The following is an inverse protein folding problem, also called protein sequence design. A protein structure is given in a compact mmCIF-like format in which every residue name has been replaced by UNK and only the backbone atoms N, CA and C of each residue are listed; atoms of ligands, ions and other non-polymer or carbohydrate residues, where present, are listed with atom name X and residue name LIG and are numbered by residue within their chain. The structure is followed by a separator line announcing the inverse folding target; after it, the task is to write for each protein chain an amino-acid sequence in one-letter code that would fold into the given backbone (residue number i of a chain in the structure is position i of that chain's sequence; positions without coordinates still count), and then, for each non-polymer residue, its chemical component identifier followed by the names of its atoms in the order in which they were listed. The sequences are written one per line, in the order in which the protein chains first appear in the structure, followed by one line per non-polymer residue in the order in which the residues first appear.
data_IF_258860220192
#
_entry.id   IF_258860220192
#
_cell.length_a   1.000
_cell.length_b   1.000
_cell.length_c   1.000
_cell.angle_alpha   90.00
_cell.angle_beta   90.00
_cell.angle_gamma   90.00
#
_symmetry.space_group_name_H-M   'P 1'
#
loop_
_entity.id
_entity.type
_entity.pdbx_description
1 polymer ?
#
# COMPACT_ATOMS: atom_id res chain seq x y z
N UNK A 1 8.54 17.85 -5.57
CA UNK A 1 8.28 18.31 -6.98
C UNK A 1 6.91 17.92 -7.78
N UNK A 2 6.82 19.02 -7.85
CA UNK A 2 5.14 19.41 -8.69
C UNK A 2 5.59 19.25 -10.63
N UNK A 3 4.48 18.71 -11.21
CA UNK A 3 4.40 18.65 -13.14
C UNK A 3 3.34 18.31 -13.26
N UNK A 4 2.84 19.73 -13.93
CA UNK A 4 1.73 19.25 -14.54
C UNK A 4 1.92 19.50 -15.98
N UNK A 5 1.29 18.97 -17.06
CA UNK A 5 1.42 18.42 -18.79
C UNK A 5 -0.25 18.75 -19.54
N UNK A 6 0.03 19.44 -20.88
CA UNK A 6 -1.21 19.15 -21.07
C UNK A 6 -1.42 18.53 -22.22
N UNK A 7 -1.88 17.93 -23.07
CA UNK A 7 -1.76 16.90 -24.34
C UNK A 7 -0.86 15.59 -23.91
N UNK A 8 -1.24 14.83 -23.08
CA UNK A 8 -0.70 13.58 -22.72
C UNK A 8 -1.02 12.84 -21.89
N UNK A 9 -0.60 11.34 -22.18
CA UNK A 9 -1.01 10.51 -21.15
C UNK A 9 -0.84 9.71 -19.84
N UNK A 10 -1.04 9.25 -18.91
CA UNK A 10 -0.26 8.54 -17.85
C UNK A 10 1.07 8.17 -17.54
N UNK A 11 1.14 7.38 -19.52
CA UNK A 11 2.45 6.81 -19.73
C UNK A 11 3.72 7.91 -20.32
N UNK A 12 3.18 8.66 -20.70
CA UNK A 12 4.21 9.66 -21.09
C UNK A 12 4.41 10.40 -19.86
N UNK A 13 3.56 10.98 -19.07
CA UNK A 13 3.90 11.29 -17.65
C UNK A 13 5.08 10.09 -17.22
N UNK A 14 4.60 9.01 -17.22
CA UNK A 14 5.60 7.74 -16.20
C UNK A 14 7.11 8.21 -16.85
N UNK A 15 7.14 8.38 -18.01
CA UNK A 15 8.32 8.28 -19.41
C UNK A 15 9.47 9.34 -18.84
N UNK A 16 8.73 11.10 -18.60
CA UNK A 16 9.05 11.95 -18.73
C UNK A 16 9.88 11.96 -17.01
N UNK A 17 9.02 11.11 -15.70
CA UNK A 17 9.63 11.04 -14.66
C UNK A 17 10.84 10.22 -14.70
N UNK A 18 10.57 9.03 -15.09
CA UNK A 18 11.85 8.03 -15.62
C UNK A 18 12.93 8.46 -15.85
N UNK A 19 12.89 9.24 -16.93
CA UNK A 19 13.75 9.98 -17.76
C UNK A 19 14.62 11.13 -16.37
N UNK A 20 13.62 11.73 -16.14
CA UNK A 20 14.13 13.00 -14.69
C UNK A 20 14.63 12.51 -13.92
N UNK A 21 14.31 10.96 -13.45
CA UNK A 21 15.32 10.50 -12.29
C UNK A 21 16.34 9.61 -12.81
N UNK A 22 16.24 9.23 -13.98
CA UNK A 22 17.55 8.72 -14.01
C UNK A 22 18.66 9.78 -14.43
N UNK A 23 18.36 10.96 -15.10
CA UNK A 23 19.13 11.90 -15.96
C UNK A 23 19.53 12.74 -14.27
N UNK A 24 18.70 13.06 -13.34
CA UNK A 24 18.81 13.41 -12.18
C UNK A 24 19.78 12.62 -11.10
N UNK A 25 20.47 11.29 -11.86
CA UNK A 25 20.57 10.34 -10.53
C UNK A 25 21.95 11.01 -10.00
N UNK A 26 22.23 10.91 -8.24
CA UNK A 26 23.68 11.10 -8.21
C UNK A 26 24.73 10.22 -8.42
N UNK A 27 25.70 10.43 -8.53
CA UNK A 27 26.96 9.36 -9.25
C UNK A 27 26.86 8.74 -7.48
N UNK A 28 27.37 8.94 -6.26
CA UNK A 28 27.71 8.60 -5.10
C UNK A 28 26.31 8.20 -4.54
N UNK A 29 25.41 7.83 -4.93
CA UNK A 29 24.06 7.37 -4.74
C UNK A 29 23.92 6.02 -3.46
N UNK A 30 24.33 6.47 -2.51
CA UNK A 30 24.80 5.40 -1.38
C UNK A 30 25.51 3.82 -1.90
N UNK A 31 26.28 4.08 -2.95
CA UNK A 31 27.10 2.83 -3.84
C UNK A 31 25.63 2.26 -4.87
N UNK A 32 24.64 2.43 -5.00
CA UNK A 32 23.53 1.87 -5.42
C UNK A 32 23.70 2.19 -7.27
N UNK A 33 23.44 1.25 -8.06
CA UNK A 33 23.18 1.84 -9.46
C UNK A 33 22.46 2.93 -9.96
N UNK A 34 22.76 3.70 -10.76
CA UNK A 34 21.27 4.39 -11.65
C UNK A 34 20.27 3.40 -11.70
N UNK A 35 19.10 3.62 -11.37
CA UNK A 35 17.64 2.62 -12.03
C UNK A 35 17.89 2.82 -13.44
N UNK A 36 17.27 1.38 -13.37
CA UNK A 36 16.79 0.87 -15.08
C UNK A 36 15.60 1.46 -15.16
N UNK A 37 15.75 1.85 -16.40
CA UNK A 37 14.54 2.45 -17.20
C UNK A 37 13.71 1.29 -18.29
N UNK A 38 12.80 0.63 -18.51
CA UNK A 38 11.55 1.96 -17.74
C UNK A 38 10.99 0.99 -16.71
N UNK A 39 10.53 1.50 -15.97
CA UNK A 39 10.84 0.85 -14.76
C UNK A 39 9.28 -0.03 -14.60
N UNK A 40 9.25 -1.53 -13.79
CA UNK A 40 8.54 -2.31 -13.88
C UNK A 40 6.59 -1.40 -13.43
N UNK A 41 5.48 -2.12 -13.74
CA UNK A 41 4.40 -1.70 -13.96
C UNK A 41 3.65 -2.56 -13.23
N UNK A 42 2.72 -2.05 -12.46
CA UNK A 42 1.87 -3.04 -11.74
C UNK A 42 0.41 -2.58 -11.12
N UNK A 43 -0.47 -3.37 -11.74
CA UNK A 43 -1.85 -3.14 -10.89
C UNK A 43 -2.08 -2.90 -9.11
N UNK A 44 -2.87 -2.09 -9.17
CA UNK A 44 -3.35 -1.75 -7.42
C UNK A 44 -3.50 -3.20 -7.31
N UNK A 45 -4.76 -3.44 -8.28
CA UNK A 45 -4.91 -5.54 -7.66
C UNK A 45 -3.89 -5.99 -7.63
N UNK A 46 -2.85 -6.18 -8.40
CA UNK A 46 -1.84 -6.85 -8.25
C UNK A 46 -1.25 -6.87 -7.16
N UNK A 47 -0.76 -5.37 -6.50
CA UNK A 47 0.16 -5.33 -5.61
C UNK A 47 -0.34 -5.75 -4.42
N UNK A 48 -1.92 -5.22 -4.19
CA UNK A 48 -2.38 -5.70 -2.91
C UNK A 48 -2.98 -7.07 -2.81
N UNK A 49 -3.12 -8.03 -3.99
CA UNK A 49 -3.29 -9.24 -4.09
C UNK A 49 -1.65 -10.22 -3.89
N UNK A 50 -0.52 -9.68 -4.04
CA UNK A 50 0.93 -10.34 -4.27
C UNK A 50 1.71 -9.76 -3.10
N UNK A 51 1.42 -8.34 -2.55
CA UNK A 51 2.23 -8.06 -1.18
C UNK A 51 1.49 -7.15 -0.49
N UNK A 52 0.10 -7.56 -0.36
CA UNK A 52 -1.12 -6.99 0.81
C UNK A 52 -0.72 -5.39 0.60
N UNK A 53 -0.23 -4.65 -0.19
CA UNK A 53 0.07 -3.34 -0.18
C UNK A 53 -0.18 -2.36 -1.72
N UNK A 54 -0.31 -1.28 -1.49
CA UNK A 54 -0.37 -0.70 -2.72
C UNK A 54 0.93 0.26 -3.09
N UNK A 55 1.75 -0.08 -2.11
CA UNK A 55 3.18 0.33 -2.29
C UNK A 55 4.32 -1.12 -1.60
N UNK A 56 4.29 -1.58 -2.54
CA UNK A 56 4.83 -3.00 -2.19
C UNK A 56 6.40 -2.92 -2.57
N UNK A 57 7.17 -3.58 -1.31
CA UNK A 57 8.41 -3.50 -1.04
C UNK A 57 9.28 -4.99 -2.59
N UNK A 58 9.47 -4.21 -3.62
CA UNK A 58 9.58 -5.87 -4.48
C UNK A 58 10.95 -6.07 -4.35
N UNK A 59 12.02 -5.56 -3.63
CA UNK A 59 13.23 -6.61 -3.39
C UNK A 59 13.58 -7.74 -2.89
N UNK A 60 12.38 -8.22 -2.34
CA UNK A 60 12.49 -9.74 -2.49
C UNK A 60 11.27 -10.36 -2.40
N UNK A 61 11.22 -11.97 -2.85
CA UNK A 61 10.19 -12.66 -3.60
C UNK A 61 9.18 -13.49 -2.52
N UNK A 62 9.18 -12.56 -1.14
CA UNK A 62 8.01 -13.69 -0.36
C UNK A 62 6.35 -12.90 -0.88
N UNK A 63 5.98 -13.51 -2.15
CA UNK A 63 4.78 -13.14 -2.52
C UNK A 63 3.45 -13.77 -1.40
N UNK A 64 2.52 -12.76 -1.28
CA UNK A 64 0.80 -13.40 -0.82
C UNK A 64 0.52 -14.82 -1.94
N UNK A 65 0.47 -15.85 -1.41
CA UNK A 65 -0.37 -16.56 -2.07
C UNK A 65 -2.16 -17.02 -1.67
N UNK A 66 -2.86 -17.49 -2.02
CA UNK A 66 -3.98 -17.96 -2.08
C UNK A 66 -3.70 -19.57 -1.33
N UNK A 67 -4.54 -19.39 0.30
CA UNK A 67 -4.42 -20.64 0.30
C UNK A 67 -5.92 -21.21 0.88
N UNK A 68 -6.58 -20.78 0.50
CA UNK A 68 -8.13 -21.04 0.76
C UNK A 68 -8.40 -22.46 -0.41
N UNK A 69 -8.24 -22.93 -1.26
CA UNK A 69 -8.61 -23.95 -2.29
C UNK A 69 -7.71 -25.31 -1.29
N UNK A 70 -6.31 -24.90 -0.77
CA UNK A 70 -5.72 -26.60 -0.12
C UNK A 70 -5.96 -26.50 1.27
N UNK A 71 -6.21 -25.22 1.76
CA UNK A 71 -7.18 -25.31 3.42
C UNK A 71 -8.57 -26.19 3.42
N UNK A 72 -9.54 -26.08 2.08
CA UNK A 72 -11.09 -26.84 1.73
C UNK A 72 -10.78 -27.98 1.64
N UNK A 73 -9.94 -28.39 0.82
CA UNK A 73 -9.36 -29.82 0.40
C UNK A 73 -9.19 -30.91 1.77
N UNK A 74 -8.19 -29.83 2.51
CA UNK A 74 -7.40 -30.66 3.47
C UNK A 74 -8.56 -31.05 4.78
N UNK A 75 -9.99 -30.78 4.32
CA UNK A 75 -10.97 -30.87 5.29
C UNK A 75 -10.92 -30.84 6.61
N UNK A 76 -10.32 -30.05 7.05
CA UNK A 76 -9.78 -29.43 8.31
C UNK A 76 -11.07 -28.49 8.91
N UNK A 77 -12.02 -29.73 9.28
CA UNK A 77 -13.28 -29.34 9.75
C UNK A 77 -13.19 -29.58 11.49
N UNK A 78 -11.89 -29.46 11.83
CA UNK A 78 -11.87 -29.67 13.50
C UNK A 78 -11.79 -27.84 14.00
N UNK A 79 -11.46 -27.52 12.96
CA UNK A 79 -11.61 -25.79 13.32
C UNK A 79 -13.05 -24.78 12.89
N UNK A 80 -13.87 -25.12 13.55
CA UNK A 80 -15.08 -24.45 13.08
C UNK A 80 -15.44 -23.06 12.99
N UNK A 81 -14.43 -21.97 13.12
CA UNK A 81 -13.82 -20.88 12.63
C UNK A 81 -13.36 -20.95 11.10
N UNK A 82 -12.85 -21.84 10.45
CA UNK A 82 -12.03 -22.22 9.10
C UNK A 82 -13.24 -22.70 8.50
N UNK A 83 -14.68 -22.78 8.57
CA UNK A 83 -15.43 -23.55 7.62
C UNK A 83 -16.40 -22.16 7.71
N UNK A 84 -16.56 -21.30 8.84
CA UNK A 84 -17.43 -20.33 9.04
C UNK A 84 -16.71 -19.10 8.13
N UNK A 85 -15.33 -18.93 8.50
CA UNK A 85 -14.48 -17.74 7.31
C UNK A 85 -14.47 -18.18 5.90
N UNK A 86 -14.44 -19.36 5.60
CA UNK A 86 -14.58 -19.32 3.89
C UNK A 86 -15.23 -19.42 3.60
N UNK A 87 -17.02 -19.50 4.64
CA UNK A 87 -17.80 -19.62 3.93
C UNK A 87 -18.66 -18.50 3.36
N UNK A 88 -18.81 -17.11 4.10
CA UNK A 88 -18.90 -16.39 3.70
C UNK A 88 -18.51 -15.84 2.42
N UNK A 89 -18.93 -14.75 1.79
CA UNK A 89 -18.64 -14.34 0.24
C UNK A 89 -17.61 -13.64 0.21
N UNK A 90 -16.84 -13.12 1.58
CA UNK A 90 -15.80 -12.58 0.90
C UNK A 90 -14.44 -12.89 1.59
N UNK A 91 -14.79 -14.35 2.31
CA UNK A 91 -13.84 -15.04 3.16
C UNK A 91 -12.68 -15.74 2.06
N UNK A 92 -11.86 -15.50 2.22
CA UNK A 92 -10.46 -15.95 1.95
C UNK A 92 -9.47 -16.34 2.76
N UNK A 93 -8.30 -17.25 2.48
CA UNK A 93 -7.22 -17.79 3.16
C UNK A 93 -5.98 -17.26 2.32
N UNK A 94 -5.31 -16.36 2.97
CA UNK A 94 -4.16 -15.92 2.46
C UNK A 94 -2.16 -16.85 3.49
N UNK A 95 -1.60 -17.26 2.78
CA UNK A 95 -0.17 -17.66 3.01
C UNK A 95 0.84 -17.25 2.05
N UNK A 96 2.11 -16.43 3.26
CA UNK A 96 2.91 -16.57 2.89
C UNK A 96 4.15 -17.53 3.45
N UNK A 97 5.34 -17.98 2.85
CA UNK A 97 6.92 -18.50 2.98
C UNK A 97 7.94 -17.08 3.60
N UNK A 98 7.97 -17.94 4.80
CA UNK A 98 9.34 -17.25 5.17
C UNK A 98 10.44 -18.49 5.36
N UNK A 99 11.52 -18.40 4.07
CA UNK A 99 12.44 -18.83 3.90
C UNK A 99 13.60 -19.09 5.02
N UNK A 100 13.93 -20.37 5.51
CA UNK A 100 14.61 -20.78 7.08
C UNK A 100 13.74 -19.84 8.27
N UNK A 101 13.01 -19.39 8.30
CA UNK A 101 11.71 -18.59 9.24
C UNK A 101 11.75 -19.99 10.75
N UNK A 102 12.30 -20.99 10.44
CA UNK A 102 12.05 -21.91 11.74
C UNK A 102 13.32 -21.64 12.95
N UNK A 103 14.42 -21.19 12.26
CA UNK A 103 15.73 -20.65 12.96
C UNK A 103 15.71 -19.41 13.54
N UNK A 104 15.24 -18.41 12.88
CA UNK A 104 15.04 -16.90 12.90
C UNK A 104 14.31 -16.42 13.92
N UNK A 105 12.72 -17.12 13.75
CA UNK A 105 11.73 -16.20 14.12
C UNK A 105 11.64 -16.68 15.46
N UNK A 106 11.43 -15.82 16.79
CA UNK A 106 11.47 -16.14 17.82
C UNK A 106 9.98 -16.23 18.03
N UNK A 107 9.95 -16.91 19.19
CA UNK A 107 8.43 -16.95 19.94
C UNK A 107 7.81 -15.43 20.35
N UNK A 108 8.39 -14.64 20.31
CA UNK A 108 7.96 -12.98 20.84
C UNK A 108 7.17 -12.95 19.69
N UNK A 109 7.69 -12.97 18.19
CA UNK A 109 7.78 -12.32 17.41
C UNK A 109 6.09 -12.71 16.92
N UNK A 110 6.23 -13.80 16.69
CA UNK A 110 4.71 -14.88 16.48
C UNK A 110 3.71 -14.45 17.18
N UNK A 111 4.14 -14.72 18.52
CA UNK A 111 2.89 -13.85 19.28
C UNK A 111 2.27 -12.86 19.17
N UNK A 112 3.03 -11.48 18.93
CA UNK A 112 3.00 -10.54 18.68
C UNK A 112 2.09 -10.01 17.30
N UNK A 113 2.49 -11.14 16.27
CA UNK A 113 2.21 -11.03 15.23
C UNK A 113 0.57 -11.37 15.16
N UNK A 114 0.29 -12.69 15.78
CA UNK A 114 -1.70 -13.44 15.94
C UNK A 114 -2.04 -11.90 16.92
N UNK A 115 -1.06 -11.08 18.31
CA UNK A 115 -2.01 -10.08 18.92
C UNK A 115 -2.30 -8.66 17.69
N UNK A 116 -0.95 -8.86 16.81
CA UNK A 116 -1.74 -7.62 15.42
C UNK A 116 -2.74 -7.88 14.76
N UNK A 117 -2.90 -9.26 14.03
CA UNK A 117 -3.62 -9.84 13.38
C UNK A 117 -5.35 -10.09 13.85
N UNK A 118 -5.13 -10.31 15.77
CA UNK A 118 -6.80 -10.41 15.77
C UNK A 118 -7.43 -9.07 16.52
N UNK A 119 -6.43 -7.64 15.98
CA UNK A 119 -7.25 -6.21 16.50
C UNK A 119 -7.37 -5.83 15.23
N UNK A 120 -7.13 -6.51 14.23
CA UNK A 120 -8.07 -6.09 12.52
C UNK A 120 -9.23 -7.13 12.96
N UNK A 121 -10.14 -5.90 12.61
CA UNK A 121 -11.76 -6.07 12.38
C UNK A 121 -11.80 -7.46 11.54
N UNK A 122 -12.56 -8.29 11.68
CA UNK A 122 -12.85 -9.55 11.08
C UNK A 122 -11.91 -10.79 10.67
N UNK A 123 -10.88 -10.41 11.46
CA UNK A 123 -9.35 -11.45 11.42
C UNK A 123 -9.20 -12.30 12.40
N UNK A 124 -9.06 -13.77 12.61
CA UNK A 124 -9.41 -14.74 13.55
C UNK A 124 -7.62 -14.82 14.21
N UNK A 125 -6.89 -13.79 13.90
CA UNK A 125 -5.37 -14.07 14.44
C UNK A 125 -4.58 -14.35 12.68
N UNK A 126 -3.64 -14.67 13.15
CA UNK A 126 -2.55 -15.29 12.69
C UNK A 126 -2.15 -16.92 12.66
N UNK A 127 -1.84 -17.90 11.97
CA UNK A 127 -1.15 -19.51 12.48
C UNK A 127 -0.13 -19.39 11.65
N UNK A 128 1.25 -19.26 12.40
CA UNK A 128 1.84 -19.65 12.01
C UNK A 128 3.34 -21.20 11.97
N UNK A 129 3.49 -21.71 10.84
CA UNK A 129 3.78 -23.24 10.87
C UNK A 129 4.86 -23.47 10.47
N UNK A 130 5.64 -23.80 11.59
CA UNK A 130 7.51 -24.47 11.05
C UNK A 130 6.98 -25.39 10.32
N UNK A 131 7.66 -25.59 8.69
CA UNK A 131 8.28 -26.82 8.46
C UNK A 131 9.25 -27.98 8.87
N UNK A 132 9.24 -28.92 9.14
CA UNK A 132 9.88 -30.39 9.92
C UNK A 132 10.36 -30.61 8.79
N UNK A 133 11.69 -31.45 9.01
CA UNK A 133 12.09 -32.48 8.25
C UNK A 133 11.56 -33.51 7.65
N UNK A 134 10.64 -34.03 8.14
CA UNK A 134 9.54 -34.97 7.89
C UNK A 134 7.79 -34.93 6.95
N UNK A 135 8.18 -33.31 6.39
CA UNK A 135 7.38 -32.49 5.98
C UNK A 135 5.57 -32.44 7.11
N UNK A 136 5.75 -32.52 7.95
CA UNK A 136 4.78 -32.22 8.99
C UNK A 136 5.22 -30.79 9.66
N UNK A 137 3.88 -30.06 9.74
CA UNK A 137 3.72 -28.87 10.32
C UNK A 137 4.05 -28.50 11.97
N UNK A 138 4.60 -27.58 12.67
CA UNK A 138 4.40 -27.24 13.78
C UNK A 138 3.91 -25.51 14.25
N UNK A 139 3.59 -25.85 15.31
CA UNK A 139 3.42 -24.32 16.18
C UNK A 139 2.01 -23.93 16.00
N UNK A 140 0.93 -23.88 15.32
CA UNK A 140 -0.44 -23.70 15.39
C UNK A 140 -1.53 -24.70 15.70
N UNK A 141 -2.69 -24.47 16.45
CA UNK A 141 -3.54 -25.47 15.97
C UNK A 141 -4.33 -25.85 14.59
N UNK A 142 -3.60 -24.73 13.62
CA UNK A 142 -4.21 -25.40 12.18
C UNK A 142 -2.57 -26.31 11.60
N UNK A 143 -1.53 -26.12 12.32
CA UNK A 143 -0.84 -27.25 12.31
C UNK A 143 -0.94 -28.38 12.22
N UNK A 144 -1.48 -28.17 13.72
CA UNK A 144 -1.65 -30.25 14.08
C UNK A 144 -2.75 -30.30 13.72
N UNK A 145 -4.04 -29.64 12.99
CA UNK A 145 -4.88 -30.30 12.31
C UNK A 145 -4.66 -30.67 10.90
N UNK A 146 -3.74 -29.98 10.12
CA UNK A 146 -3.42 -30.07 8.95
C UNK A 146 -2.32 -31.58 8.76
N UNK A 147 -1.64 -31.72 9.32
CA UNK A 147 -1.28 -32.96 9.65
C UNK A 147 -1.88 -34.16 10.02
N UNK A 148 -3.21 -34.09 10.87
CA UNK A 148 -3.86 -34.80 11.30
C UNK A 148 -4.87 -35.47 10.05
N UNK A 149 -4.98 -34.27 8.84
CA UNK A 149 -6.41 -34.69 7.99
C UNK A 149 -4.73 -34.86 6.18
N UNK A 150 -3.52 -35.16 6.77
CA UNK A 150 -2.73 -34.94 5.32
C UNK A 150 -2.57 -33.59 4.36
N UNK A 151 -3.49 -33.13 4.96
CA UNK A 151 -3.52 -31.60 4.11
C UNK A 151 -2.04 -31.30 4.12
N UNK A 152 -1.60 -30.73 5.27
CA UNK A 152 0.28 -30.19 5.30
C UNK A 152 0.97 -30.31 4.03
N UNK A 153 0.90 -31.63 3.35
CA UNK A 153 1.95 -31.94 2.35
C UNK A 153 1.40 -30.78 0.92
N UNK A 154 0.04 -31.18 0.85
CA UNK A 154 -0.67 -30.33 -0.63
C UNK A 154 -0.40 -28.76 -0.28
N UNK A 155 -0.94 -28.17 0.95
CA UNK A 155 -0.58 -27.05 1.29
C UNK A 155 1.47 -26.98 1.38
N UNK A 156 2.15 -27.26 1.32
CA UNK A 156 3.38 -27.38 1.17
C UNK A 156 3.49 -27.12 -0.06
N UNK A 157 3.25 -27.83 -1.14
CA UNK A 157 3.49 -28.04 -2.23
C UNK A 157 2.47 -27.20 -3.07
N UNK A 158 1.50 -26.21 -2.84
CA UNK A 158 1.33 -25.45 -3.06
C UNK A 158 1.95 -23.84 -3.22
N UNK A 159 2.55 -23.75 -2.15
CA UNK A 159 3.34 -22.86 -1.62
C UNK A 159 4.62 -22.75 -1.45
N UNK A 160 5.50 -24.04 -2.33
CA UNK A 160 6.89 -24.00 -3.01
C UNK A 160 7.65 -24.37 -1.20
N UNK A 161 6.73 -24.34 0.03
CA UNK A 161 7.62 -24.33 0.84
C UNK A 161 8.63 -25.54 1.36
N UNK A 162 9.62 -25.83 1.84
CA UNK A 162 10.78 -26.84 1.98
C UNK A 162 10.91 -26.68 3.93
N UNK A 163 11.66 -27.78 4.08
CA UNK A 163 11.86 -28.11 5.41
C UNK A 163 12.84 -27.20 6.16
N UNK A 164 12.82 -26.31 7.47
CA UNK A 164 12.99 -25.32 8.14
C UNK A 164 12.41 -23.72 7.95
N UNK A 165 11.37 -23.80 6.96
CA UNK A 165 10.62 -22.75 6.25
C UNK A 165 9.75 -22.39 7.77
N UNK A 166 9.20 -21.05 7.55
CA UNK A 166 7.86 -20.59 8.66
C UNK A 166 6.72 -20.79 7.17
N UNK A 167 5.66 -21.03 7.41
CA UNK A 167 4.40 -20.46 6.71
C UNK A 167 3.68 -19.61 7.45
N UNK A 168 3.30 -18.81 7.10
CA UNK A 168 2.37 -17.48 7.95
C UNK A 168 0.75 -17.73 7.25
N UNK A 169 -0.21 -18.10 7.97
CA UNK A 169 -1.55 -18.02 7.60
C UNK A 169 -2.26 -17.22 8.06
N UNK A 170 -3.42 -16.22 7.46
CA UNK A 170 -4.70 -15.47 8.00
C UNK A 170 -5.75 -16.21 7.18
N UNK A 171 -7.24 -15.95 7.64
CA UNK A 171 -8.09 -16.32 7.09
C UNK A 171 -9.02 -15.19 7.89
N UNK A 172 -9.78 -14.72 7.06
CA UNK A 172 -10.64 -13.27 7.13
C UNK A 172 -11.11 -12.98 5.72
N UNK A 173 -12.07 -11.82 5.95
CA UNK A 173 -12.35 -11.13 4.74
C UNK A 173 -11.30 -10.96 4.07
N UNK A 174 -11.22 -10.55 2.69
CA UNK A 174 -10.35 -10.38 1.87
C UNK A 174 -9.28 -8.87 2.07
N UNK A 175 -9.37 -7.93 1.86
CA UNK A 175 -9.04 -6.63 2.10
C UNK A 175 -8.50 -6.68 3.41
N UNK A 176 -8.98 -7.26 4.68
CA UNK A 176 -8.53 -7.05 5.62
C UNK A 176 -7.25 -7.95 6.00
N UNK A 177 -7.42 -9.54 5.30
CA UNK A 177 -6.44 -10.59 5.18
C UNK A 177 -5.08 -9.91 4.62
N UNK A 178 -5.53 -9.21 3.29
CA UNK A 178 -4.16 -8.66 2.62
C UNK A 178 -3.33 -8.05 2.88
N UNK A 179 -4.25 -6.52 3.20
CA UNK A 179 -3.62 -5.37 4.06
C UNK A 179 -2.56 -5.85 5.43
N UNK A 180 -3.22 -6.81 6.45
CA UNK A 180 -3.03 -7.56 7.71
C UNK A 180 -1.31 -8.23 7.19
N UNK A 181 -1.62 -9.18 6.26
CA UNK A 181 -0.36 -10.35 5.77
C UNK A 181 0.49 -9.68 4.84
N UNK A 182 0.23 -8.51 4.38
CA UNK A 182 1.45 -7.42 3.52
C UNK A 182 2.19 -6.99 4.70
N UNK A 183 1.76 -6.49 5.90
CA UNK A 183 2.40 -5.60 6.96
C UNK A 183 3.21 -7.10 7.68
N UNK A 184 2.52 -8.24 8.30
CA UNK A 184 3.46 -9.35 8.12
C UNK A 184 4.86 -9.50 7.87
N UNK A 185 4.43 -9.61 6.55
CA UNK A 185 5.73 -10.24 5.67
C UNK A 185 6.55 -8.78 5.63
N UNK A 186 6.55 -7.79 5.92
CA UNK A 186 7.47 -6.62 6.01
C UNK A 186 8.47 -6.66 7.51
N UNK A 187 7.50 -7.30 8.33
CA UNK A 187 7.79 -7.52 9.71
C UNK A 187 8.45 -8.69 10.34
N UNK A 188 8.37 -9.71 8.73
CA UNK A 188 8.96 -10.78 9.23
C UNK A 188 10.46 -10.50 8.37
N UNK A 189 10.20 -9.80 7.39
CA UNK A 189 11.75 -9.66 6.19
C UNK A 189 12.60 -9.03 7.69
N UNK A 190 12.46 -8.08 8.50
CA UNK A 190 13.10 -7.25 9.40
C UNK A 190 13.95 -8.30 10.82
N UNK A 191 12.71 -8.66 11.22
CA UNK A 191 12.87 -9.85 12.13
C UNK A 191 14.46 -10.97 11.56
N UNK A 192 14.04 -11.77 10.15
CA UNK A 192 15.42 -11.76 9.90
C UNK A 192 16.26 -11.08 9.73
N UNK A 193 16.40 -10.20 9.22
CA UNK A 193 17.83 -9.15 9.08
C UNK A 193 18.03 -8.90 10.65
N UNK A 194 17.42 -8.76 11.41
CA UNK A 194 17.77 -8.51 13.11
C UNK A 194 18.57 -9.93 13.01
N UNK A 195 18.41 -10.88 12.56
CA UNK A 195 19.13 -11.84 13.20
C UNK A 195 20.82 -12.32 12.59
N UNK A 196 20.93 -11.22 11.24
CA UNK A 196 21.87 -11.35 10.11
C UNK A 196 21.30 -12.14 9.08
N UNK A 197 20.21 -12.41 8.69
CA UNK A 197 19.95 -12.66 7.04
C UNK A 197 19.57 -11.72 6.24
N UNK A 198 20.39 -11.76 5.42
CA UNK A 198 20.17 -10.38 4.28
C UNK A 198 18.91 -10.93 3.65
N UNK A 199 17.63 -10.29 3.69
CA UNK A 199 16.34 -10.32 2.87
C UNK A 199 16.58 -9.08 1.72
N UNK A 200 16.51 -7.72 2.36
CA UNK A 200 16.57 -7.09 1.30
C UNK A 200 17.73 -6.37 1.48
N UNK A 201 18.53 -5.79 -0.12
CA UNK A 201 19.34 -5.09 0.02
C UNK A 201 19.11 -3.51 0.06
N UNK A 202 19.85 -3.03 1.43
CA UNK A 202 19.38 -1.53 1.52
C UNK A 202 20.23 -0.59 0.38
N UNK A 203 20.79 -0.93 -0.17
CA UNK A 203 21.97 -0.08 -0.72
C UNK A 203 21.22 0.01 -2.47
N UNK A 204 20.10 -1.01 -2.74
CA UNK A 204 19.22 -1.19 -3.97
C UNK A 204 18.00 -0.30 -3.92
N UNK A 205 18.11 0.19 -4.86
CA UNK A 205 16.38 1.22 -5.02
C UNK A 205 15.57 0.64 -5.74
N UNK A 206 14.24 -0.57 -6.03
CA UNK A 206 13.42 -0.91 -6.71
C UNK A 206 12.21 0.17 -6.96
N UNK A 207 12.11 0.77 -7.90
CA UNK A 207 10.70 1.69 -8.11
C UNK A 207 9.91 0.66 -8.88
N UNK A 208 8.47 1.06 -8.70
CA UNK A 208 7.61 0.40 -9.36
C UNK A 208 6.42 1.45 -9.60
N UNK A 209 5.46 1.71 -10.55
CA UNK A 209 4.77 2.13 -10.79
C UNK A 209 3.38 0.95 -10.46
N UNK A 210 2.92 1.89 -9.86
CA UNK A 210 1.33 1.04 -9.29
C UNK A 210 0.23 1.42 -10.22
N UNK A 211 -0.25 1.55 -11.03
CA UNK A 211 -1.47 2.02 -11.58
C UNK A 211 -3.10 1.25 -11.53
N UNK A 212 -3.95 1.66 -12.33
CA UNK A 212 -5.39 1.26 -11.93
C UNK A 212 -5.99 1.32 -11.12
N UNK A 213 -5.46 2.07 -9.84
CA UNK A 213 -6.31 1.94 -8.41
C UNK A 213 -7.84 2.68 -8.65
N UNK A 214 -8.79 1.98 -8.17
CA UNK A 214 -9.84 2.28 -7.57
C UNK A 214 -9.93 3.51 -7.77
N UNK A 215 -11.46 4.08 -7.86
CA UNK A 215 -11.47 5.72 -8.08
C UNK A 215 -12.35 6.21 -7.12
N UNK A 216 -13.04 5.19 -5.91
CA UNK A 216 -14.21 5.43 -5.19
C UNK A 216 -13.47 4.38 -4.09
N UNK A 217 -13.50 4.67 -2.71
CA UNK A 217 -14.32 3.69 -2.13
C UNK A 217 -15.33 4.17 -1.16
N UNK A 218 -15.81 3.16 -0.28
CA UNK A 218 -16.64 3.23 0.80
C UNK A 218 -16.46 4.44 1.63
N UNK A 219 -17.27 5.23 2.03
CA UNK A 219 -16.59 6.35 3.29
C UNK A 219 -16.85 5.68 4.83
N UNK A 220 -16.09 5.92 5.77
CA UNK A 220 -16.14 5.55 7.13
C UNK A 220 -17.65 5.44 8.11
N UNK A 221 -19.01 6.04 7.28
CA UNK A 221 -19.77 5.85 7.67
C UNK A 221 -20.49 4.80 6.26
N UNK A 222 -20.07 3.84 5.91
CA UNK A 222 -20.30 3.09 5.09
C UNK A 222 -21.45 3.15 3.63
N UNK A 223 -22.34 4.25 4.04
CA UNK A 223 -23.29 4.89 3.02
C UNK A 223 -22.83 5.84 1.91
N UNK A 224 -21.66 6.54 2.08
CA UNK A 224 -20.85 7.67 1.48
C UNK A 224 -20.04 7.18 0.64
N UNK A 225 -19.62 7.75 -0.90
CA UNK A 225 -17.94 7.14 -1.40
C UNK A 225 -17.57 8.44 -1.61
N UNK A 226 -15.98 7.86 -1.11
CA UNK A 226 -14.97 8.88 -1.16
C UNK A 226 -14.49 8.61 -2.47
N UNK A 227 -13.44 9.81 -3.02
CA UNK A 227 -12.50 9.41 -3.59
C UNK A 227 -10.78 8.71 -3.16
N UNK A 228 -10.60 7.69 -3.43
CA UNK A 228 -9.42 7.29 -3.34
C UNK A 228 -8.33 7.95 -2.84
N UNK A 229 -8.32 8.94 -4.17
CA UNK A 229 -7.20 10.18 -4.20
C UNK A 229 -7.72 11.39 -4.81
N UNK A 230 -7.84 12.33 -5.54
CA UNK A 230 -8.07 13.28 -5.81
C UNK A 230 -9.54 13.44 -6.30
N UNK A 231 -10.60 14.58 -5.90
CA UNK A 231 -11.59 13.82 -6.81
C UNK A 231 -11.96 14.11 -8.33
N UNK A 232 -10.54 15.31 -9.13
CA UNK A 232 -10.59 15.63 -9.82
C UNK A 232 -10.08 14.65 -10.83
N UNK A 233 -9.46 13.06 -10.42
CA UNK A 233 -8.46 12.17 -11.26
C UNK A 233 -9.96 11.60 -12.53
N UNK A 234 -9.41 11.10 -13.52
CA UNK A 234 -10.41 10.76 -14.76
C UNK A 234 -10.53 9.19 -14.23
N UNK A 235 -11.49 8.70 -14.68
CA UNK A 235 -12.05 7.33 -14.53
C UNK A 235 -11.69 6.64 -15.78
N UNK A 236 -11.18 5.57 -15.50
CA UNK A 236 -10.56 4.58 -16.62
C UNK A 236 -11.68 4.60 -17.78
N UNK A 237 -11.03 4.79 -18.99
CA UNK A 237 -11.52 5.24 -19.92
C UNK A 237 -12.91 3.62 -20.17
N UNK A 238 -12.32 2.49 -19.99
CA UNK A 238 -12.84 0.90 -20.11
C UNK A 238 -14.29 1.50 -18.99
N UNK A 239 -14.52 1.78 -18.13
CA UNK A 239 -15.33 1.38 -16.65
C UNK A 239 -15.98 2.82 -16.73
N UNK A 240 -15.92 3.85 -17.25
CA UNK A 240 -16.35 5.50 -17.40
C UNK A 240 -17.96 4.61 -17.21
N UNK A 241 -18.83 3.50 -18.05
CA UNK A 241 -19.78 3.28 -18.28
C UNK A 241 -20.07 2.84 -16.82
N UNK A 242 -20.21 2.14 -15.86
CA UNK A 242 -20.17 1.97 -14.43
C UNK A 242 -20.19 3.33 -13.90
N UNK A 243 -19.87 4.41 -14.00
CA UNK A 243 -20.05 5.23 -13.21
C UNK A 243 -21.43 5.62 -11.98
N UNK A 244 -22.38 5.44 -12.71
CA UNK A 244 -24.15 5.54 -12.08
C UNK A 244 -24.35 4.42 -11.74
N UNK A 245 -24.06 3.03 -12.32
CA UNK A 245 -24.41 1.65 -12.15
C UNK A 245 -23.86 0.81 -10.26
N UNK A 246 -22.56 0.92 -10.95
CA UNK A 246 -21.50 0.46 -9.79
C UNK A 246 -20.18 0.93 -9.91
N UNK A 247 -20.02 2.04 -9.23
CA UNK A 247 -19.24 3.57 -9.27
C UNK A 247 -17.78 2.43 -8.25
N UNK A 248 -18.12 1.42 -7.21
CA UNK A 248 -16.56 0.77 -6.63
C UNK A 248 -16.36 -0.03 -7.67
N UNK A 249 -16.50 -0.27 -9.14
CA UNK A 249 -15.90 -0.78 -9.81
C UNK A 249 -15.08 -0.35 -10.78
N UNK A 250 -15.10 1.26 -10.70
CA UNK A 250 -14.14 1.94 -11.92
C UNK A 250 -13.11 1.81 -11.29
N UNK A 251 -12.22 1.90 -12.29
CA UNK A 251 -10.77 1.97 -11.64
C UNK A 251 -10.44 3.40 -12.21
N UNK A 252 -9.27 4.21 -12.08
CA UNK A 252 -9.02 5.30 -12.32
C UNK A 252 -7.42 5.77 -13.33
N UNK A 253 -7.49 6.55 -13.78
CA UNK A 253 -6.23 6.96 -14.41
C UNK A 253 -5.37 7.47 -13.14
N UNK A 254 -5.05 6.84 -12.14
CA UNK A 254 -4.27 7.45 -11.07
C UNK A 254 -3.05 6.31 -11.17
N UNK A 255 -1.83 6.90 -10.69
CA UNK A 255 -0.64 6.23 -10.61
C UNK A 255 0.44 6.31 -9.37
N UNK A 256 1.01 5.38 -8.91
CA UNK A 256 1.95 5.79 -7.83
C UNK A 256 3.18 5.39 -8.26
N UNK A 257 4.47 5.98 -7.83
CA UNK A 257 5.69 5.45 -7.87
C UNK A 257 5.80 5.36 -7.09
N UNK A 258 6.42 3.94 -6.54
CA UNK A 258 7.14 3.40 -5.49
C UNK A 258 8.10 2.95 -5.31
N UNK A 259 9.28 2.92 -4.22
CA UNK A 259 10.38 2.52 -4.11
C UNK A 259 10.33 2.04 -2.83
N UNK A 260 10.75 0.77 -2.77
CA UNK A 260 11.40 0.01 -1.88
C UNK A 260 10.11 -0.40 -0.09
N UNK A 261 8.82 -0.54 -1.07
CA UNK A 261 7.94 0.11 -0.04
C UNK A 261 7.43 1.47 0.47
N UNK A 262 8.39 2.13 -0.26
CA UNK A 262 7.12 3.42 0.12
C UNK A 262 6.79 4.50 -0.99
N UNK A 263 6.09 4.95 -1.45
CA UNK A 263 5.41 5.42 -1.79
C UNK A 263 6.10 7.31 -2.37
N UNK A 264 7.07 7.79 -3.30
CA UNK A 264 7.81 8.55 -3.49
C UNK A 264 7.40 9.69 -4.48
N UNK A 265 6.09 9.23 -5.30
CA UNK A 265 5.69 10.01 -6.03
C UNK A 265 3.76 9.37 -6.40
N UNK A 266 3.28 10.73 -6.59
CA UNK A 266 1.54 10.11 -6.90
C UNK A 266 0.35 11.32 -7.89
N UNK A 267 0.45 10.91 -8.99
CA UNK A 267 -0.20 11.85 -9.53
C UNK A 267 -1.47 10.94 -10.87
N UNK A 268 -1.82 12.09 -11.29
CA UNK A 268 -3.68 11.45 -12.31
C UNK A 268 -3.44 12.02 -13.22
N UNK A 269 -3.63 11.33 -14.37
CA UNK A 269 -4.92 11.99 -15.68
C UNK A 269 -6.00 13.20 -14.91
N UNK A 270 -6.33 14.21 -15.35
CA UNK A 270 -7.26 14.90 -14.57
C UNK A 270 -8.54 15.00 -15.26
N UNK A 271 -9.85 14.89 -14.88
CA UNK A 271 -10.97 15.06 -15.39
C UNK A 271 -11.18 16.93 -16.00
N UNK A 272 -10.92 16.47 -17.69
CA UNK A 272 -10.66 18.15 -18.63
C UNK A 272 -12.21 18.01 -19.18
N UNK A 273 -13.12 17.32 -18.83
CA UNK A 273 -14.68 17.39 -19.15
C UNK A 273 -15.63 17.96 -18.55
N UNK A 274 -16.28 18.53 -18.16
CA UNK A 274 -17.09 19.64 -17.05
C UNK A 274 -17.86 18.79 -16.68
N UNK A 275 -18.95 17.66 -18.04
CA UNK A 275 -20.19 17.26 -17.31
C UNK A 275 -19.49 16.01 -16.61
N UNK A 276 -18.27 15.31 -17.13
CA UNK A 276 -17.58 14.67 -16.13
C UNK A 276 -17.66 14.78 -14.74
N UNK A 277 -16.36 16.08 -14.82
CA UNK A 277 -16.70 16.53 -13.59
C UNK A 277 -17.87 16.42 -12.40
N UNK A 278 -18.37 16.99 -13.14
CA UNK A 278 -19.86 17.41 -12.57
C UNK A 278 -20.55 16.49 -12.12
N UNK A 279 -20.70 15.17 -12.57
CA UNK A 279 -21.00 13.56 -12.56
C UNK A 279 -20.11 13.05 -11.30
N UNK A 280 -18.54 13.20 -11.26
CA UNK A 280 -18.05 12.76 -10.00
C UNK A 280 -18.35 13.47 -9.13
N UNK A 281 -18.53 14.91 -8.85
CA UNK A 281 -18.68 15.10 -7.77
C UNK A 281 -20.31 14.97 -7.40
N UNK A 282 -21.29 14.57 -7.87
CA UNK A 282 -22.44 14.65 -7.85
C UNK A 282 -22.76 12.68 -7.08
N UNK A 283 -21.34 11.91 -7.46
CA UNK A 283 -21.54 10.96 -6.73
C UNK A 283 -20.46 11.11 -5.60
N UNK A 284 -19.71 12.16 -5.46
CA UNK A 284 -19.32 12.36 -3.94
C UNK A 284 -20.02 13.04 -3.15
N UNK A 285 -21.18 13.10 -3.65
CA UNK A 285 -22.36 14.33 -2.71
C UNK A 285 -21.69 15.61 -2.48
N UNK A 286 -20.42 16.23 -3.41
CA UNK A 286 -20.18 17.24 -2.49
C UNK A 286 -20.65 18.45 -3.14
N UNK A 287 -21.14 19.60 -2.33
CA UNK A 287 -22.18 20.50 -2.86
C UNK A 287 -21.40 21.23 -4.28
N UNK A 288 -22.09 22.04 -5.60
CA UNK A 288 -21.86 22.25 -6.35
C UNK A 288 -21.22 23.82 -6.04
N UNK A 289 -21.68 24.54 -5.37
CA UNK A 289 -21.43 26.04 -4.68
C UNK A 289 -19.58 26.52 -4.69
N UNK A 290 -19.46 25.40 -3.90
CA UNK A 290 -17.68 25.21 -3.34
C UNK A 290 -16.57 24.72 -4.33
N UNK A 291 -16.60 24.76 -5.62
CA UNK A 291 -16.44 23.72 -6.43
C UNK A 291 -16.76 24.59 -7.84
N UNK A 292 -17.59 25.37 -7.98
CA UNK A 292 -18.02 25.94 -9.36
C UNK A 292 -16.81 26.60 -10.22
N UNK A 293 -16.65 27.66 -9.73
CA UNK A 293 -15.25 27.94 -10.36
C UNK A 293 -14.19 27.36 -11.43
N UNK A 294 -14.27 25.80 -10.64
CA UNK A 294 -13.28 25.51 -11.22
C UNK A 294 -14.33 24.30 -12.18
N UNK A 295 -15.44 23.85 -12.20
CA UNK A 295 -16.04 23.40 -13.43
C UNK A 295 -16.66 24.63 -14.52
N UNK A 296 -16.96 25.70 -13.97
CA UNK A 296 -16.77 26.69 -15.37
C UNK A 296 -15.37 26.89 -15.61
N UNK A 297 -14.06 26.96 -15.13
CA UNK A 297 -12.82 26.86 -15.87
C UNK A 297 -12.69 25.45 -16.98
N UNK A 298 -13.63 24.57 -16.45
CA UNK A 298 -13.00 23.62 -17.59
C UNK A 298 -13.85 23.52 -19.18
N UNK A 299 -14.77 24.38 -18.49
CA UNK A 299 -15.74 24.70 -19.72
C UNK A 299 -15.31 26.08 -20.64
N UNK A 300 -14.47 26.26 -20.12
CA UNK A 300 -13.74 27.44 -21.00
C UNK A 300 -12.32 26.89 -22.00
N UNK A 301 -12.71 25.18 -22.34
CA UNK A 301 -11.92 24.89 -23.21
C UNK A 301 -10.48 24.16 -22.73
N UNK A 302 -10.43 23.72 -21.56
CA UNK A 302 -9.28 23.21 -20.49
C UNK A 302 -8.88 21.76 -21.56
N UNK A 303 -7.35 21.21 -21.65
CA UNK A 303 -7.28 20.71 -22.35
C UNK A 303 -7.13 19.03 -21.80
N UNK A 304 -7.17 18.09 -22.52
CA UNK A 304 -6.63 16.86 -21.60
C UNK A 304 -5.03 17.40 -21.37
N UNK A 305 -5.39 16.71 -19.74
CA UNK A 305 -3.93 17.26 -18.56
C UNK A 305 -3.79 16.33 -17.84
N UNK A 306 -2.50 15.83 -17.28
CA UNK A 306 -2.12 14.68 -16.63
C UNK A 306 -0.90 15.65 -15.49
N UNK A 307 -0.77 14.77 -14.21
CA UNK A 307 0.09 15.40 -13.47
C UNK A 307 0.65 14.62 -12.21
N UNK A 308 1.82 14.88 -11.74
CA UNK A 308 2.54 14.27 -10.65
C UNK A 308 3.33 14.79 -9.87
N UNK A 309 2.82 14.52 -8.47
CA UNK A 309 3.50 15.04 -7.09
C UNK A 309 5.14 14.35 -6.83
N UNK A 310 5.91 14.19 -6.60
CA UNK A 310 7.09 13.70 -6.28
C UNK A 310 7.60 14.42 -4.98
N UNK A 311 7.49 13.36 -4.01
CA UNK A 311 7.89 13.39 -2.47
C UNK A 311 9.62 13.53 -1.87
N UNK A 312 9.71 14.57 -2.66
CA UNK A 312 11.16 15.05 -2.69
C UNK A 312 11.90 15.00 -1.25
N UNK A 313 11.40 15.25 -0.17
CA UNK A 313 12.56 14.68 0.98
C UNK A 313 12.41 13.08 1.06
N UNK A 314 11.20 12.37 0.70
CA UNK A 314 11.75 10.94 0.98
C UNK A 314 11.82 10.19 -0.19
N UNK A 315 12.31 11.21 -1.29
CA UNK A 315 13.23 10.29 -2.26
C UNK A 315 14.72 10.52 -1.81
N UNK A 316 14.82 11.91 -1.47
CA UNK A 316 16.35 12.08 -1.17
C UNK A 316 16.86 11.28 -0.05
N UNK A 317 15.64 10.91 1.22
CA UNK A 317 15.81 10.01 2.05
C UNK A 317 16.20 8.80 2.18
N UNK A 318 15.69 8.00 0.79
CA UNK A 318 15.87 6.65 0.47
C UNK A 318 17.02 6.59 -0.31
N UNK A 319 17.90 7.76 -0.95
CA UNK A 319 18.74 7.97 -1.86
C UNK A 319 19.85 7.79 -0.73
N UNK A 320 19.84 8.50 0.13
CA UNK A 320 20.96 8.89 1.55
C UNK A 320 20.94 7.43 2.32
N UNK A 321 19.84 6.44 2.52
CA UNK A 321 19.91 5.51 3.20
C UNK A 321 19.60 5.69 4.63
N UNK A 322 18.78 6.83 4.79
CA UNK A 322 18.13 7.49 5.73
C UNK A 322 16.93 6.87 6.42
N UNK A 323 16.63 6.73 7.78
CA UNK A 323 15.42 5.97 8.38
C UNK A 323 14.51 7.45 8.36
N UNK A 324 14.91 8.01 7.92
CA UNK A 324 13.83 9.50 8.83
C UNK A 324 14.02 10.83 7.68
N UNK A 325 12.99 11.75 6.79
CA UNK A 325 13.02 12.22 6.40
C UNK A 325 13.78 13.54 7.66
N UNK A 326 13.77 14.03 8.82
CA UNK A 326 14.34 14.31 9.23
C UNK A 326 15.79 15.41 9.34
N UNK A 327 16.39 13.82 8.77
CA UNK A 327 18.03 13.74 7.95
C UNK A 327 18.22 14.27 7.55
N UNK A 328 17.52 14.73 5.97
CA UNK A 328 17.58 15.16 5.44
C UNK A 328 16.61 16.63 4.88
N UNK A 329 16.37 17.27 6.09
CA UNK A 329 15.96 18.49 5.87
C UNK A 329 16.97 19.17 6.98
N UNK A 330 17.23 20.63 6.43
CA UNK A 330 17.96 21.64 7.53
C UNK A 330 17.94 21.62 8.88
N UNK A 331 16.10 21.93 8.84
CA UNK A 331 16.12 22.40 10.31
C UNK A 331 14.02 21.70 10.13
N UNK A 332 14.14 20.57 10.63
CA UNK A 332 12.74 19.45 10.91
C UNK A 332 11.87 20.24 12.02
N UNK A 333 11.00 19.68 12.05
CA UNK A 333 10.01 20.11 13.01
C UNK A 333 9.60 18.49 13.73
N UNK A 334 9.22 18.50 14.93
CA UNK A 334 8.77 17.34 15.67
C UNK A 334 7.40 16.90 14.96
N UNK A 335 6.72 16.20 15.73
CA UNK A 335 5.62 15.21 15.39
C UNK A 335 4.20 16.40 16.18
N UNK A 336 4.57 17.64 16.47
CA UNK A 336 3.52 18.35 16.83
C UNK A 336 3.76 19.82 15.67
N UNK A 337 4.87 19.55 14.83
CA UNK A 337 5.15 20.86 14.20
C UNK A 337 6.03 21.90 14.85
N UNK A 338 6.29 21.79 15.89
CA UNK A 338 7.15 22.61 16.76
C UNK A 338 8.79 22.67 16.13
N UNK A 339 9.11 23.50 15.64
CA UNK A 339 10.63 24.08 16.13
C UNK A 339 11.33 24.29 17.23
N UNK A 340 12.22 22.91 17.53
CA UNK A 340 12.89 23.03 18.88
C UNK A 340 13.84 24.10 19.30
N UNK A 341 14.67 24.27 18.29
CA UNK A 341 15.65 25.38 17.69
C UNK A 341 15.04 26.44 18.05
N UNK A 342 14.26 27.11 17.60
CA UNK A 342 13.45 28.62 17.56
C UNK A 342 12.46 29.06 18.18
N UNK A 343 12.25 27.77 18.98
CA UNK A 343 11.22 27.72 19.80
C UNK A 343 9.63 28.36 19.30
N UNK A 344 9.26 27.78 17.96
CA UNK A 344 8.17 28.03 16.79
C UNK A 344 7.30 26.67 17.20
N UNK A 345 5.60 26.75 16.95
CA UNK A 345 5.19 28.56 16.65
C UNK A 345 5.29 29.19 18.19
N UNK A 346 4.98 30.46 18.35
CA UNK A 346 5.28 31.15 19.57
C UNK A 346 4.03 32.07 19.17
N UNK A 347 3.36 32.53 20.73
CA UNK A 347 2.27 33.87 20.86
C UNK A 347 2.71 35.02 20.00
N UNK A 348 2.24 35.37 19.03
CA UNK A 348 2.25 37.00 18.92
C UNK A 348 1.51 38.10 19.40
N UNK A 349 1.76 38.82 19.42
CA UNK A 349 1.37 40.10 20.55
C UNK A 349 0.46 40.58 20.23
N UNK A 350 -0.46 41.06 20.97
CA UNK A 350 -1.88 41.71 21.35
C UNK A 350 -1.62 42.65 20.07
N UNK A 351 -0.98 44.00 19.76
CA UNK A 351 -1.23 44.60 18.64
C UNK A 351 -1.06 44.12 17.48
N UNK A 352 -0.41 43.18 17.75
CA UNK A 352 -0.31 42.18 15.66
C UNK A 352 -1.62 41.47 15.54
N UNK A 353 -2.27 41.33 16.68
CA UNK A 353 -3.05 40.52 16.54
C UNK A 353 -4.51 41.20 16.03
N UNK A 354 -4.41 42.36 16.77
CA UNK A 354 -5.54 43.83 16.36
C UNK A 354 -4.91 44.24 14.78
N UNK A 355 -3.71 44.58 14.35
CA UNK A 355 -3.49 44.75 13.30
C UNK A 355 -4.25 44.14 12.14
N UNK A 356 -4.35 43.05 12.22
CA UNK A 356 -4.91 41.51 11.47
C UNK A 356 -6.07 41.34 11.93
N UNK A 357 -7.07 41.70 12.92
CA UNK A 357 -8.46 41.58 13.35
C UNK A 357 -8.43 40.07 13.45
N UNK A 358 -7.64 39.32 13.92
CA UNK A 358 -7.25 38.43 14.75
C UNK A 358 -7.99 38.10 16.41
N UNK A 359 -9.37 37.55 16.28
CA UNK A 359 -9.77 37.47 17.78
C UNK A 359 -9.41 36.00 18.45
N UNK A 360 -9.04 35.85 19.65
CA UNK A 360 -8.45 34.53 20.63
C UNK A 360 -9.82 33.97 20.81
N UNK A 361 -10.14 32.96 20.02
CA UNK A 361 -11.47 31.94 20.77
C UNK A 361 -11.05 32.14 22.27
N UNK A 362 -11.69 32.27 23.33
CA UNK A 362 -11.93 32.28 24.44
C UNK A 362 -12.54 30.90 25.09
#
# INVERSE_FOLDING_TARGET
VDLEMSDVTAEEVQRLVEGMLQYSWPEDCNGGPTPETPFPVMTYSAAMKHYGSDKPDTRFQWLLQDAAAALQEARCGGITALQELISHPQGTATAFVVPTGQKHLSKSACESWNSLASREHGLGGVSVCHVRQDGSLKGSQLATQLNRTGGAKQLLASLGAVPGDTVVVALGPESNVLSCMGKLRLLAAAELEATGVFVRNKQELRFVWVVDFPLFEPGEDGSSLVSVHHPFTQPHPHDAHLLDTDPLKVRSQHYDLVCNGCEVGGGSVRIHDPEMQQRVLGILQLPPGDLQYFVDALAMGTPPHAGIALGFDRLVSLMCGSESIREVIAFPKNSQGHCTMSGAPSDISRELKQRYSIKENC
#
